data_IF_599570452351
#
_entry.id   IF_599570452351
#
_cell.length_a   1.000
_cell.length_b   1.000
_cell.length_c   1.000
_cell.angle_alpha   90.00
_cell.angle_beta   90.00
_cell.angle_gamma   90.00
#
_symmetry.space_group_name_H-M   'P 1'
#
loop_
_entity.id
_entity.type
_entity.pdbx_description
1 polymer ?
#
# COMPACT_ATOMS: atom_id res chain seq x y z
N UNK A 1 -7.00 8.82 -2.34
CA UNK A 1 -7.45 8.19 -2.89
C UNK A 1 -7.75 7.22 -1.52
N UNK A 2 -9.02 6.02 -1.67
CA UNK A 2 -9.11 5.24 -0.35
C UNK A 2 -8.44 4.30 -0.83
N UNK A 3 -8.17 3.15 0.13
CA UNK A 3 -7.14 2.42 0.36
C UNK A 3 -7.28 1.61 0.94
N UNK A 4 -7.22 0.04 1.42
CA UNK A 4 -7.46 -0.93 2.47
C UNK A 4 -5.94 -1.71 2.92
N UNK A 5 -4.81 -0.83 2.75
CA UNK A 5 -3.26 -0.81 2.64
C UNK A 5 -3.43 -1.41 3.80
N UNK A 6 -3.61 -0.73 5.47
CA UNK A 6 -3.11 -0.48 6.61
C UNK A 6 -3.78 -2.07 6.95
N UNK A 7 -5.10 -2.08 6.51
CA UNK A 7 -5.71 -3.36 7.17
C UNK A 7 -4.82 -4.48 6.36
N UNK A 8 -4.83 -4.46 5.23
CA UNK A 8 -3.80 -5.99 4.54
C UNK A 8 -2.93 -5.77 5.57
N UNK A 9 -1.60 -5.24 5.32
CA UNK A 9 -0.43 -5.12 6.26
C UNK A 9 -0.93 -5.10 7.72
N UNK A 10 -2.17 -5.14 8.25
CA UNK A 10 -2.25 -5.15 9.55
C UNK A 10 -2.57 -6.66 9.92
N UNK A 11 -2.94 -7.56 8.80
CA UNK A 11 -3.49 -8.87 8.50
C UNK A 11 -2.44 -10.02 8.83
N UNK A 12 -0.86 -9.25 8.19
CA UNK A 12 0.00 -9.57 8.12
C UNK A 12 1.04 -9.46 9.08
N UNK A 13 0.61 -8.95 10.20
CA UNK A 13 1.20 -8.52 11.17
C UNK A 13 2.68 -7.72 10.63
N UNK A 14 3.03 -6.62 9.64
CA UNK A 14 4.13 -5.86 9.37
C UNK A 14 3.67 -4.64 9.64
N UNK A 15 4.79 -4.21 10.27
CA UNK A 15 4.62 -2.34 10.59
C UNK A 15 4.51 -1.65 9.08
N UNK A 16 4.58 -0.36 9.71
CA UNK A 16 4.82 0.47 7.94
C UNK A 16 6.49 0.29 7.19
N UNK A 17 7.13 0.01 8.11
CA UNK A 17 8.70 -0.34 7.67
C UNK A 17 8.96 -1.34 6.92
N UNK A 18 8.12 -2.68 7.78
CA UNK A 18 8.31 -3.79 7.00
C UNK A 18 7.56 -3.53 5.75
N UNK A 19 6.68 -2.92 5.52
CA UNK A 19 5.98 -3.32 4.14
C UNK A 19 6.59 -1.90 3.34
N UNK A 20 7.13 -1.22 3.93
CA UNK A 20 8.20 -0.03 2.72
C UNK A 20 9.37 -0.68 2.52
N UNK A 21 9.96 -1.56 2.97
CA UNK A 21 11.22 -2.59 2.61
C UNK A 21 10.64 -2.89 1.61
N UNK A 22 9.69 -3.99 1.56
CA UNK A 22 9.00 -4.93 1.03
C UNK A 22 8.56 -4.54 -0.26
N UNK A 23 8.63 -3.18 -0.04
CA UNK A 23 7.71 -2.31 -2.33
C UNK A 23 9.16 -1.36 -1.96
N UNK A 24 10.26 -1.33 -1.67
CA UNK A 24 11.20 -0.74 -2.03
C UNK A 24 11.13 0.65 -1.78
N UNK A 25 10.44 1.43 -1.08
CA UNK A 25 9.95 2.69 -0.54
C UNK A 25 10.48 3.37 0.96
N UNK A 26 10.37 4.96 1.26
CA UNK A 26 10.26 4.82 2.56
C UNK A 26 9.08 4.81 3.04
N UNK A 27 9.19 4.97 4.82
CA UNK A 27 8.08 4.29 5.51
C UNK A 27 7.55 5.34 5.46
N UNK A 28 7.80 6.97 5.32
CA UNK A 28 6.66 8.32 4.81
C UNK A 28 5.90 8.00 3.38
N UNK A 29 6.38 6.98 2.92
CA UNK A 29 5.46 6.78 1.48
C UNK A 29 4.47 6.05 1.78
N UNK A 30 4.86 5.01 3.01
CA UNK A 30 3.49 4.08 2.99
C UNK A 30 2.35 4.72 3.89
N UNK A 31 3.09 5.50 4.89
CA UNK A 31 2.51 6.49 6.16
C UNK A 31 1.33 7.14 5.03
N UNK A 32 2.25 7.87 3.82
CA UNK A 32 1.30 8.61 3.06
C UNK A 32 -0.24 8.16 2.23
N UNK A 33 0.36 7.21 1.73
CA UNK A 33 -0.40 6.69 0.97
C UNK A 33 -1.80 6.08 1.90
N UNK A 34 -1.31 5.40 3.30
CA UNK A 34 -2.58 4.66 4.18
C UNK A 34 -3.29 5.94 4.67
N UNK A 35 -2.86 7.07 5.01
CA UNK A 35 -3.48 7.84 5.15
C UNK A 35 -4.24 8.86 4.05
N UNK A 36 -3.98 8.40 2.78
CA UNK A 36 -5.26 9.18 1.96
C UNK A 36 -4.49 10.41 1.43
N UNK A 37 -3.34 11.27 1.72
CA UNK A 37 -2.12 12.16 1.17
C UNK A 37 -1.56 11.97 -0.09
N UNK A 38 -1.79 10.82 -0.33
CA UNK A 38 -0.69 10.68 -1.75
C UNK A 38 -1.04 9.39 -2.19
N UNK A 39 -1.18 9.52 -3.39
CA UNK A 39 -1.70 8.00 -4.36
C UNK A 39 -0.67 7.72 -5.01
N UNK A 40 -0.42 6.16 -5.08
CA UNK A 40 0.57 5.50 -5.60
C UNK A 40 1.07 5.83 -6.84
N UNK A 41 2.11 5.50 -7.59
CA UNK A 41 2.50 5.73 -8.91
C UNK A 41 1.66 4.10 -9.60
N UNK A 42 1.55 4.04 -10.52
CA UNK A 42 1.02 2.74 -11.24
C UNK A 42 2.02 1.79 -11.27
N UNK A 43 3.35 1.62 -11.25
CA UNK A 43 4.23 0.75 -10.89
C UNK A 43 3.87 0.21 -9.40
N UNK A 44 4.03 1.30 -8.41
CA UNK A 44 3.93 0.95 -6.93
C UNK A 44 2.71 0.69 -6.87
N UNK A 45 1.70 0.52 -7.31
CA UNK A 45 0.36 0.20 -6.89
C UNK A 45 0.52 -1.53 -7.77
N UNK A 46 1.00 -1.75 -8.75
CA UNK A 46 1.45 -2.80 -9.26
C UNK A 46 2.17 -3.94 -8.27
N UNK A 47 3.17 -2.90 -7.96
CA UNK A 47 4.00 -3.84 -6.53
C UNK A 47 3.11 -4.42 -5.53
N UNK A 48 1.94 -3.75 -5.15
CA UNK A 48 1.48 -3.58 -4.05
C UNK A 48 0.24 -5.04 -4.08
N UNK A 49 -0.45 -4.58 -5.23
CA UNK A 49 -1.18 -5.51 -5.77
C UNK A 49 -0.54 -7.30 -5.77
N UNK A 50 0.88 -7.32 -6.53
CA UNK A 50 1.17 -8.66 -6.35
C UNK A 50 2.07 -8.99 -4.89
N UNK A 51 2.38 -7.67 -4.49
CA UNK A 51 2.44 -8.44 -2.48
C UNK A 51 1.29 -9.01 -1.96
N UNK A 52 0.38 -8.60 -2.36
CA UNK A 52 -0.69 -9.00 -1.41
C UNK A 52 -1.58 -10.04 -2.25
N UNK A 53 -0.79 -10.18 -3.54
CA UNK A 53 -2.12 -11.22 -4.02
C UNK A 53 -3.34 -10.67 -4.70
N UNK A 54 -3.48 -9.08 -4.93
CA UNK A 54 -4.87 -8.92 -5.22
C UNK A 54 -4.90 -8.14 -6.18
N UNK A 55 -6.24 -8.03 -7.27
CA UNK A 55 -6.32 -6.58 -7.98
C UNK A 55 -6.03 -5.59 -7.45
N UNK A 56 -5.07 -4.82 -8.23
CA UNK A 56 -5.11 -3.01 -8.11
C UNK A 56 -7.18 -2.60 -7.27
N UNK A 57 -7.81 -2.86 -7.81
CA UNK A 57 -9.13 -2.46 -7.68
C UNK A 57 -9.69 -2.94 -6.37
N UNK A 58 -8.73 -4.25 -6.09
CA UNK A 58 -9.22 -4.86 -3.95
C UNK A 58 -8.84 -4.08 -3.04
N UNK A 59 -7.69 -3.05 -3.77
CA UNK A 59 -6.67 -2.72 -2.75
C UNK A 59 -7.31 -1.18 -2.45
N UNK A 60 -6.99 -0.14 -3.98
CA UNK A 60 -7.55 1.17 -3.81
C UNK A 60 -8.73 1.43 -4.53
N UNK A 61 -9.48 2.48 -4.20
CA UNK A 61 -10.64 2.79 -4.46
C UNK A 61 -10.61 4.09 -4.81
N UNK A 62 -11.07 4.73 -6.27
CA UNK A 62 -11.62 6.27 -6.65
C UNK A 62 -12.25 6.73 -5.69
N UNK A 63 -12.15 7.94 -5.44
CA UNK A 63 -13.32 8.49 -5.04
C UNK A 63 -13.95 9.14 -4.95
#
# INVERSE_FOLDING_TARGET
MKNRLRELRAAKEWSQSDLADKLDVSRQTVNAIETEKYDPSLPLAFKVARLFKLKIEDIFELD
#
